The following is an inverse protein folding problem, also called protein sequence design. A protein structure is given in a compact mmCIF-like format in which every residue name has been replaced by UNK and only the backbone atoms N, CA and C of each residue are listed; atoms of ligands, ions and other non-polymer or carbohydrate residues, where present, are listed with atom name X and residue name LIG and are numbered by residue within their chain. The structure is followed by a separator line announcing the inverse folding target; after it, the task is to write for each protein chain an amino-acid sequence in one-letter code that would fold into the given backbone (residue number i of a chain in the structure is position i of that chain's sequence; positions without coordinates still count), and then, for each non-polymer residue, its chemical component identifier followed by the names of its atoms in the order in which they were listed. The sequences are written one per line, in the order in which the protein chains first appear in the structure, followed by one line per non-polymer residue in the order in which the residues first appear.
data_IF_567092817889
#
_entry.id   IF_567092817889
#
_cell.length_a   1.000
_cell.length_b   1.000
_cell.length_c   1.000
_cell.angle_alpha   90.00
_cell.angle_beta   90.00
_cell.angle_gamma   90.00
#
_symmetry.space_group_name_H-M   'P 1'
#
loop_
_entity.id
_entity.type
_entity.pdbx_description
1 polymer ?
#
# COMPACT_ATOMS: atom_id res chain seq x y z
N UNK A 1 -1.09 18.85 -9.08
CA UNK A 1 -2.26 18.05 -8.74
C UNK A 1 -3.64 18.42 -9.21
N UNK A 2 -4.39 18.12 -9.77
CA UNK A 2 -6.00 18.57 -9.34
C UNK A 2 -6.42 17.92 -8.54
N UNK A 3 -7.43 19.33 -7.57
CA UNK A 3 -8.06 19.08 -6.33
C UNK A 3 -9.65 18.08 -7.40
N UNK A 4 -10.14 16.83 -6.49
CA UNK A 4 -11.11 16.09 -6.86
C UNK A 4 -12.29 16.51 -5.77
N UNK A 5 -13.10 16.59 -5.69
CA UNK A 5 -14.79 16.51 -4.96
C UNK A 5 -15.02 15.66 -4.32
N UNK A 6 -14.98 15.30 -3.19
CA UNK A 6 -15.39 13.95 -2.46
C UNK A 6 -16.36 14.44 -1.43
N UNK A 7 -17.43 13.64 -1.62
CA UNK A 7 -19.11 14.01 -0.54
C UNK A 7 -19.18 12.75 0.07
N UNK A 8 -18.47 12.82 1.50
CA UNK A 8 -18.28 11.89 2.58
C UNK A 8 -19.23 12.02 4.31
N UNK A 9 -20.15 10.89 4.35
CA UNK A 9 -20.45 11.12 5.82
C UNK A 9 -19.96 10.59 6.70
N UNK A 10 -19.68 11.27 6.94
CA UNK A 10 -19.03 11.04 8.72
C UNK A 10 -19.84 10.40 10.19
N UNK A 11 -19.32 9.95 11.09
CA UNK A 11 -20.25 10.00 12.27
C UNK A 11 -19.77 11.67 13.13
N UNK A 12 -20.50 10.90 14.00
CA UNK A 12 -19.93 12.09 15.60
C UNK A 12 -18.54 12.44 15.88
N UNK A 13 -17.93 10.79 16.05
CA UNK A 13 -16.61 10.90 16.54
C UNK A 13 -15.81 11.01 15.19
N UNK A 14 -15.83 10.36 14.35
CA UNK A 14 -15.11 10.96 13.02
C UNK A 14 -14.80 12.54 12.98
N UNK A 15 -16.07 13.01 13.16
CA UNK A 15 -16.08 14.91 12.51
C UNK A 15 -14.83 15.13 13.69
N UNK A 16 -15.32 14.82 15.15
CA UNK A 16 -14.25 15.89 15.96
C UNK A 16 -12.59 14.98 16.07
N UNK A 17 -12.76 14.29 15.54
CA UNK A 17 -11.24 13.43 15.32
C UNK A 17 -10.81 14.56 14.08
N UNK A 18 -11.10 14.55 12.87
CA UNK A 18 -10.82 15.91 12.03
C UNK A 18 -10.74 17.08 12.66
N UNK A 19 -11.27 17.56 13.43
CA UNK A 19 -11.44 18.72 14.26
C UNK A 19 -10.25 18.68 15.27
N UNK A 20 -9.68 18.15 15.61
CA UNK A 20 -8.53 17.96 16.47
C UNK A 20 -7.07 17.83 15.56
N UNK A 21 -7.30 16.83 14.17
CA UNK A 21 -6.37 17.17 13.72
C UNK A 21 -5.68 18.28 12.42
N UNK A 22 -7.07 18.84 12.72
CA UNK A 22 -6.89 20.35 11.35
C UNK A 22 -6.38 21.02 12.65
N UNK A 23 -6.62 21.23 13.80
CA UNK A 23 -6.05 22.31 15.05
C UNK A 23 -4.47 21.77 15.34
N UNK A 24 -4.25 20.33 15.14
CA UNK A 24 -3.01 19.94 15.57
C UNK A 24 -1.94 20.02 14.23
N UNK A 25 -2.37 20.91 13.21
CA UNK A 25 -1.09 20.59 12.13
C UNK A 25 -1.23 22.47 11.73
N UNK A 26 -2.55 22.98 12.24
CA UNK A 26 -2.87 24.08 11.53
C UNK A 26 -3.51 24.42 10.10
N UNK A 27 -4.22 22.97 10.03
CA UNK A 27 -4.81 23.14 8.99
C UNK A 27 -6.31 24.02 8.62
N UNK A 28 -6.41 24.29 7.27
CA UNK A 28 -7.77 25.48 7.10
C UNK A 28 -8.85 24.94 7.36
N UNK A 29 -9.28 23.80 6.60
CA UNK A 29 -10.63 23.16 6.41
C UNK A 29 -10.49 21.58 6.67
N UNK A 30 -11.36 20.92 6.86
CA UNK A 30 -11.87 19.49 7.08
C UNK A 30 -10.97 18.55 5.75
N UNK A 31 -11.05 19.27 4.62
CA UNK A 31 -10.22 18.16 3.49
C UNK A 31 -8.83 18.20 3.77
N UNK A 32 -8.48 19.13 4.38
CA UNK A 32 -6.85 19.03 4.13
C UNK A 32 -6.31 18.03 5.45
N UNK A 33 -7.13 18.10 6.62
CA UNK A 33 -7.36 16.99 7.51
C UNK A 33 -7.33 16.01 7.33
N UNK A 34 -8.20 15.63 6.29
CA UNK A 34 -8.24 13.94 5.53
C UNK A 34 -7.34 13.92 4.76
N UNK A 35 -6.95 14.98 3.44
CA UNK A 35 -5.77 14.46 2.96
C UNK A 35 -4.36 14.16 3.75
N UNK A 36 -4.50 15.24 5.03
CA UNK A 36 -2.82 14.62 5.92
C UNK A 36 -2.69 13.35 5.90
N UNK A 37 -4.55 13.12 6.73
CA UNK A 37 -4.31 11.41 7.47
C UNK A 37 -4.03 10.52 6.43
N UNK A 38 -4.74 10.73 5.19
CA UNK A 38 -4.62 9.56 3.94
C UNK A 38 -3.25 9.43 3.50
N UNK A 39 -2.53 10.27 3.68
CA UNK A 39 -1.05 10.68 2.80
C UNK A 39 -0.09 10.36 3.96
N UNK A 40 -0.82 9.94 5.13
CA UNK A 40 0.53 9.39 6.42
C UNK A 40 -0.03 8.15 6.82
N UNK A 41 -1.30 7.50 6.43
CA UNK A 41 -1.82 5.90 6.42
C UNK A 41 -2.04 5.37 5.81
N UNK A 42 -2.18 6.31 3.90
CA UNK A 42 -3.01 5.18 2.83
C UNK A 42 -1.38 4.92 2.59
N UNK A 43 -0.41 4.79 2.54
CA UNK A 43 1.24 4.03 2.45
C UNK A 43 0.69 2.92 3.05
N UNK A 44 0.06 2.84 3.91
CA UNK A 44 0.06 1.65 4.85
C UNK A 44 -1.05 0.19 4.14
N UNK A 45 -2.03 1.03 3.49
CA UNK A 45 -2.73 0.43 3.03
C UNK A 45 -3.40 0.00 1.35
N UNK A 46 -2.48 1.09 0.96
CA UNK A 46 -2.31 0.75 -0.42
C UNK A 46 -0.81 0.38 -0.85
N UNK A 47 -1.10 -1.21 -1.24
CA UNK A 47 0.15 -2.25 -1.85
C UNK A 47 1.21 -0.93 -3.08
N UNK A 48 2.17 -0.82 -2.99
CA UNK A 48 3.31 0.08 -3.99
C UNK A 48 2.32 -0.34 -5.26
N UNK A 49 1.79 0.65 -6.44
CA UNK A 49 1.30 -0.31 -7.60
C UNK A 49 2.38 -0.91 -8.34
N UNK A 50 2.10 -1.67 -8.02
CA UNK A 50 3.19 -3.30 -9.18
C UNK A 50 3.58 -2.10 -10.26
N UNK A 51 5.50 -1.80 -10.20
CA UNK A 51 5.64 -1.26 -10.76
C UNK A 51 5.09 -1.64 -12.10
N UNK A 52 5.03 -0.86 -13.16
CA UNK A 52 4.95 -1.79 -14.76
C UNK A 52 6.27 -2.00 -14.97
N UNK A 53 5.81 -3.72 -15.23
CA UNK A 53 7.51 -4.41 -15.47
C UNK A 53 8.00 -4.98 -14.61
N UNK A 54 7.34 -5.16 -13.21
CA UNK A 54 7.91 -5.70 -11.62
C UNK A 54 7.30 -7.43 -12.49
N UNK A 55 6.09 -7.33 -12.96
CA UNK A 55 5.38 -8.82 -13.83
C UNK A 55 6.37 -9.95 -14.94
N UNK A 56 7.02 -8.62 -15.28
CA UNK A 56 7.61 -9.27 -16.75
C UNK A 56 9.22 -9.46 -15.81
N UNK A 57 10.03 -8.79 -14.85
CA UNK A 57 11.11 -8.93 -13.83
C UNK A 57 10.89 -10.29 -13.22
N UNK A 58 9.83 -10.96 -12.75
CA UNK A 58 9.58 -12.06 -12.42
C UNK A 58 9.27 -13.02 -13.22
N UNK A 59 8.67 -12.78 -14.15
CA UNK A 59 8.42 -13.94 -15.12
C UNK A 59 10.09 -14.26 -16.23
N UNK A 60 10.85 -12.99 -16.73
CA UNK A 60 12.75 -12.99 -16.62
C UNK A 60 12.88 -14.17 -16.21
N UNK A 61 13.16 -13.73 -14.45
CA UNK A 61 13.73 -14.42 -13.58
C UNK A 61 13.39 -16.01 -13.67
N UNK A 62 12.03 -16.13 -13.17
CA UNK A 62 11.34 -17.36 -13.25
C UNK A 62 12.26 -18.34 -14.70
N UNK A 63 12.23 -17.94 -15.58
CA UNK A 63 11.87 -18.50 -17.33
C UNK A 63 14.17 -18.65 -16.76
N UNK A 64 14.65 -18.04 -16.76
CA UNK A 64 16.12 -17.80 -16.53
C UNK A 64 16.64 -19.29 -15.08
N UNK A 65 15.59 -19.17 -14.42
CA UNK A 65 15.85 -20.52 -13.16
C UNK A 65 15.47 -21.45 -13.69
N UNK A 66 14.29 -21.92 -14.38
CA UNK A 66 13.87 -23.08 -15.08
C UNK A 66 15.17 -23.46 -16.27
N UNK A 67 15.76 -22.70 -17.11
CA UNK A 67 16.49 -22.59 -18.08
C UNK A 67 17.81 -23.09 -17.51
N UNK A 68 18.16 -22.79 -16.17
CA UNK A 68 19.57 -22.84 -15.46
C UNK A 68 19.08 -24.27 -15.07
N UNK A 69 18.20 -24.72 -14.89
CA UNK A 69 17.73 -26.06 -14.46
C UNK A 69 17.28 -26.07 -12.78
N UNK A 70 16.91 -25.22 -12.47
CA UNK A 70 17.03 -24.97 -10.84
C UNK A 70 15.86 -25.45 -10.30
N UNK A 71 15.01 -26.69 -11.08
CA UNK A 71 14.52 -28.04 -10.36
C UNK A 71 15.10 -29.07 -10.09
N UNK A 72 16.88 -29.31 -9.89
CA UNK A 72 17.26 -30.13 -9.66
C UNK A 72 16.88 -31.36 -8.37
N UNK A 73 16.18 -30.32 -7.60
CA UNK A 73 15.76 -31.29 -6.30
C UNK A 73 14.59 -30.20 -5.56
N UNK A 74 13.20 -30.84 -6.00
CA UNK A 74 12.20 -29.95 -5.16
C UNK A 74 12.48 -29.84 -3.55
N UNK A 75 11.95 -29.22 -2.28
CA UNK A 75 12.26 -29.03 -1.23
C UNK A 75 11.40 -30.02 -0.96
N UNK A 76 11.39 -30.95 0.30
CA UNK A 76 10.38 -31.63 1.26
C UNK A 76 9.46 -30.54 1.88
N UNK A 77 8.24 -30.59 2.05
CA UNK A 77 7.62 -30.24 3.10
C UNK A 77 8.15 -30.08 4.93
N UNK A 78 8.92 -31.34 5.01
CA UNK A 78 9.78 -31.49 6.25
C UNK A 78 10.91 -30.83 6.11
N UNK A 79 11.40 -29.97 5.10
CA UNK A 79 12.57 -28.98 4.96
C UNK A 79 11.64 -27.56 4.65
N UNK A 80 10.69 -27.38 4.66
CA UNK A 80 9.82 -25.70 4.85
C UNK A 80 9.70 -25.58 6.01
N UNK A 81 8.95 -26.58 6.88
CA UNK A 81 8.66 -26.40 8.09
C UNK A 81 9.77 -25.82 9.02
N UNK A 82 11.22 -26.46 8.88
CA UNK A 82 12.44 -25.84 9.66
C UNK A 82 13.50 -24.96 9.19
N UNK A 83 13.00 -24.31 8.47
CA UNK A 83 13.44 -22.84 8.08
C UNK A 83 13.02 -21.56 8.76
#
# INVERSE_FOLDING_TARGET
MGAVTLNVKVDAYSNRVLDMVKAAYGLSNKSEAVNKLVHEYGKEMLEPELKAGFADAVLKRNKEWEESGGFKRKMTLKELEAL
#
